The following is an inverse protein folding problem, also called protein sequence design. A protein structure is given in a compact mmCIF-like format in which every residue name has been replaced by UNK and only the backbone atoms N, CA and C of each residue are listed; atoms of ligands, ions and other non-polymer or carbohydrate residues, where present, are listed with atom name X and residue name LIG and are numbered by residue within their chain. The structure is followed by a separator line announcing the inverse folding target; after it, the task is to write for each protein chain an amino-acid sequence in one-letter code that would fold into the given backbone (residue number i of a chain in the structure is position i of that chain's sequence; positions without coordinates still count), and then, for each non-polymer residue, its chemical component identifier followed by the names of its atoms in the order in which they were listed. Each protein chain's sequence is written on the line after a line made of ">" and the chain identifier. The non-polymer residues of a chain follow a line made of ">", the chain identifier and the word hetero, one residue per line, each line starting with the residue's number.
data_IF_133267878298
#
_entry.id   IF_133267878298
#
_cell.length_a   1.000
_cell.length_b   1.000
_cell.length_c   1.000
_cell.angle_alpha   90.00
_cell.angle_beta   90.00
_cell.angle_gamma   90.00
#
_symmetry.space_group_name_H-M   'P 1'
#
loop_
_entity.id
_entity.type
_entity.pdbx_description
1 polymer ?
#
# COMPACT_ATOMS: atom_id res chain seq x y z
N UNK A 1 -23.26 0.38 -17.49
CA UNK A 1 -23.34 0.82 -17.50
C UNK A 1 -22.15 1.00 -17.47
N UNK A 2 -22.62 0.94 -17.27
CA UNK A 2 -21.95 1.09 -16.73
C UNK A 2 -21.44 0.88 -16.31
N UNK A 3 -21.10 0.60 -16.49
CA UNK A 3 -20.58 0.53 -15.83
C UNK A 3 -19.73 0.39 -16.09
N UNK A 4 -19.51 0.65 -16.05
CA UNK A 4 -19.22 0.37 -15.85
C UNK A 4 -18.37 0.45 -15.68
N UNK A 5 -18.20 0.03 -15.79
CA UNK A 5 -17.92 0.67 -15.49
C UNK A 5 -17.29 0.34 -14.70
N UNK A 6 -17.16 -0.44 -15.10
CA UNK A 6 -16.64 -0.09 -15.25
C UNK A 6 -16.47 0.76 -14.52
N UNK A 7 -16.02 0.55 -15.17
CA UNK A 7 -16.54 1.22 -14.91
C UNK A 7 -15.71 1.86 -14.47
N UNK A 8 -15.36 2.00 -14.63
CA UNK A 8 -15.41 3.32 -15.17
C UNK A 8 -15.92 4.04 -14.24
N UNK A 9 -16.23 3.93 -13.25
CA UNK A 9 -17.09 4.50 -12.66
C UNK A 9 -16.01 4.92 -11.80
N UNK A 10 -15.90 5.99 -11.10
CA UNK A 10 -14.91 6.63 -10.72
C UNK A 10 -14.90 6.07 -9.35
N UNK A 11 -13.57 5.97 -8.59
CA UNK A 11 -13.67 5.06 -7.17
C UNK A 11 -14.70 5.84 -6.29
N UNK A 12 -15.30 4.91 -5.21
CA UNK A 12 -16.22 5.58 -4.21
C UNK A 12 -15.40 6.15 -3.93
N UNK A 13 -16.21 7.32 -3.06
CA UNK A 13 -15.57 8.38 -2.18
C UNK A 13 -15.64 7.73 -0.67
N UNK A 14 -14.35 7.82 -0.37
CA UNK A 14 -13.80 6.93 1.03
C UNK A 14 -13.44 7.87 2.01
N UNK A 15 -14.04 8.33 2.99
CA UNK A 15 -13.74 9.32 4.21
C UNK A 15 -11.91 9.59 4.17
N UNK A 16 -11.58 10.43 4.13
CA UNK A 16 -10.14 10.56 3.90
C UNK A 16 -8.91 10.28 2.66
N UNK A 17 -9.89 10.07 1.61
CA UNK A 17 -8.84 9.06 0.76
C UNK A 17 -8.98 9.95 -0.51
N UNK A 18 -7.89 11.22 -0.88
CA UNK A 18 -8.16 12.05 -1.88
C UNK A 18 -8.19 11.30 -3.21
N UNK A 19 -8.34 11.69 -4.20
CA UNK A 19 -8.31 11.25 -5.03
C UNK A 19 -7.45 10.56 -5.96
N UNK A 20 -6.17 11.45 -5.90
CA UNK A 20 -4.76 10.82 -6.41
C UNK A 20 -4.64 9.79 -5.49
N UNK A 21 -4.47 9.45 -4.56
CA UNK A 21 -4.22 8.24 -3.85
C UNK A 21 -5.17 7.45 -4.09
N UNK A 22 -6.41 7.21 -4.07
CA UNK A 22 -7.13 6.59 -4.56
C UNK A 22 -6.82 5.61 -5.73
N UNK A 23 -6.36 6.59 -7.07
CA UNK A 23 -6.38 6.41 -7.92
C UNK A 23 -4.67 5.58 -8.20
N UNK A 24 -3.89 6.45 -7.14
CA UNK A 24 -2.44 5.31 -6.72
C UNK A 24 -2.42 3.56 -6.34
N UNK A 25 -3.84 3.67 -5.42
CA UNK A 25 -3.96 2.39 -5.23
C UNK A 25 -4.43 1.67 -6.32
N UNK A 26 -5.02 2.01 -7.38
CA UNK A 26 -6.46 1.32 -8.44
C UNK A 26 -4.69 0.61 -8.79
N UNK A 27 -3.85 1.69 -9.38
CA UNK A 27 -2.66 1.79 -9.90
C UNK A 27 -2.36 0.11 -9.56
N UNK A 28 -1.38 0.56 -7.97
CA UNK A 28 -0.96 -1.00 -7.32
C UNK A 28 -1.42 -1.70 -7.73
N UNK A 29 -3.07 -2.18 -7.52
CA UNK A 29 -3.60 -3.14 -7.67
C UNK A 29 -3.69 -3.93 -9.23
N UNK A 30 -3.29 -3.17 -10.01
CA UNK A 30 -3.59 -3.52 -11.41
C UNK A 30 -2.15 -4.16 -11.89
N UNK A 31 -0.82 -3.66 -10.92
CA UNK A 31 0.78 -3.88 -11.26
C UNK A 31 0.59 -4.87 -10.26
N UNK A 32 -0.27 -5.45 -9.01
CA UNK A 32 0.03 -6.63 -8.29
C UNK A 32 -0.28 -7.68 -9.36
N UNK A 33 -1.48 -7.53 -10.24
CA UNK A 33 -1.85 -8.37 -10.80
C UNK A 33 -0.74 -8.82 -12.11
N UNK A 34 -0.52 -7.59 -12.85
CA UNK A 34 0.46 -7.77 -13.96
C UNK A 34 2.02 -8.99 -13.54
N UNK A 35 2.27 -8.50 -12.16
CA UNK A 35 3.56 -9.11 -11.64
C UNK A 35 3.07 -9.95 -11.42
N UNK A 36 2.16 -10.96 -10.47
CA UNK A 36 1.55 -12.36 -10.48
C UNK A 36 1.60 -13.05 -12.12
N UNK A 37 1.20 -12.42 -13.06
CA UNK A 37 0.90 -12.90 -13.96
C UNK A 37 1.89 -13.28 -15.06
N UNK A 38 2.85 -12.22 -14.94
CA UNK A 38 4.47 -12.51 -15.47
C UNK A 38 4.91 -13.56 -15.06
N UNK A 39 4.92 -14.21 -13.34
CA UNK A 39 5.58 -15.12 -12.61
C UNK A 39 4.76 -16.72 -12.91
N UNK A 40 3.51 -16.41 -14.01
CA UNK A 40 2.98 -17.38 -14.34
C UNK A 40 2.03 -17.86 -12.56
N UNK A 41 1.72 -17.38 -11.83
CA UNK A 41 1.09 -17.73 -10.85
C UNK A 41 -0.27 -17.91 -10.59
N UNK A 42 -0.70 -18.34 -9.95
CA UNK A 42 -2.15 -18.38 -9.80
C UNK A 42 -2.84 -17.62 -9.16
N UNK A 43 -3.94 -16.97 -8.68
CA UNK A 43 -4.54 -16.27 -7.50
C UNK A 43 -4.05 -17.54 -6.02
N UNK A 44 -4.58 -18.91 -6.56
CA UNK A 44 -4.31 -19.50 -5.33
C UNK A 44 -2.81 -19.73 -5.08
N UNK A 45 -2.17 -20.01 -5.71
CA UNK A 45 -0.64 -19.66 -5.15
C UNK A 45 -0.09 -18.90 -4.77
N UNK A 46 -0.31 -17.64 -5.41
CA UNK A 46 0.25 -16.55 -4.47
C UNK A 46 -0.94 -15.96 -3.42
N UNK A 47 -1.91 -16.37 -3.34
CA UNK A 47 -2.32 -16.30 -1.89
C UNK A 47 -2.30 -17.10 -0.84
N UNK A 48 -1.98 -18.35 -1.24
CA UNK A 48 -0.95 -19.48 -0.30
C UNK A 48 0.17 -18.69 0.12
N UNK A 49 1.52 -18.72 -0.17
CA UNK A 49 1.84 -18.04 -0.01
C UNK A 49 2.43 -16.67 0.67
N UNK A 50 1.72 -15.62 0.31
CA UNK A 50 1.40 -15.02 0.98
C UNK A 50 0.43 -14.62 2.38
N UNK A 51 -0.10 -15.58 2.57
CA UNK A 51 -0.92 -15.73 3.84
C UNK A 51 -2.42 -15.21 3.45
N UNK A 52 -3.07 -14.95 2.45
CA UNK A 52 -4.05 -13.73 2.92
C UNK A 52 -5.56 -14.99 2.36
N UNK A 53 -6.58 -14.40 1.90
CA UNK A 53 -7.76 -14.89 1.33
C UNK A 53 -7.49 -14.52 0.04
N UNK A 54 -8.34 -15.53 -0.95
CA UNK A 54 -8.51 -14.84 -2.27
C UNK A 54 -9.51 -13.59 -1.96
N UNK A 55 -10.31 -13.33 -1.33
CA UNK A 55 -11.74 -12.90 -1.66
C UNK A 55 -10.63 -11.00 -0.94
N UNK A 56 -9.65 -11.30 0.39
CA UNK A 56 -8.62 -9.85 0.03
C UNK A 56 -7.87 -9.64 -0.93
N UNK A 57 -7.01 -10.78 -1.84
CA UNK A 57 -6.55 -10.57 -2.74
C UNK A 57 -7.41 -9.59 -3.80
N UNK A 58 -8.48 -9.95 -4.14
CA UNK A 58 -9.22 -9.56 -4.61
C UNK A 58 -9.72 -8.37 -4.53
N UNK A 59 -9.91 -7.58 -3.65
CA UNK A 59 -9.93 -6.40 -3.29
C UNK A 59 -8.53 -5.46 -3.50
N UNK A 60 -7.45 -6.00 -3.20
CA UNK A 60 -6.31 -5.41 -3.20
C UNK A 60 -5.95 -4.87 -4.93
N UNK A 61 -6.35 -5.86 -5.75
CA UNK A 61 -6.19 -5.75 -7.16
C UNK A 61 -7.48 -5.08 -8.14
N UNK A 62 -8.31 -4.31 -6.76
CA UNK A 62 -9.36 -3.65 -7.18
C UNK A 62 -8.99 -2.19 -7.09
N UNK A 63 -7.77 -1.95 -5.75
CA UNK A 63 -7.67 -0.68 -5.43
C UNK A 63 -8.43 -0.61 -4.14
N UNK A 64 -8.89 -1.49 -3.83
CA UNK A 64 -9.89 -0.98 -3.13
C UNK A 64 -8.98 -0.62 -1.27
N UNK A 65 -9.60 0.82 -0.75
CA UNK A 65 -9.13 1.50 0.29
C UNK A 65 -9.24 0.61 1.44
N UNK A 66 -8.75 0.79 2.38
CA UNK A 66 -9.09 0.19 3.74
C UNK A 66 -8.25 -1.21 4.16
N UNK A 67 -7.12 -1.40 3.03
CA UNK A 67 -6.51 -2.79 3.02
C UNK A 67 -5.17 -2.76 3.90
N UNK A 68 -5.40 -3.73 4.97
CA UNK A 68 -4.08 -3.73 6.01
C UNK A 68 -2.48 -3.65 5.01
N UNK A 69 -1.91 -2.98 5.33
CA UNK A 69 -0.50 -2.54 4.53
C UNK A 69 0.38 -4.18 5.10
N UNK A 70 0.11 -4.90 5.58
CA UNK A 70 0.70 -6.11 6.32
C UNK A 70 0.30 -6.88 4.90
N UNK A 71 -1.24 -7.00 4.59
CA UNK A 71 -1.09 -7.44 3.33
C UNK A 71 -0.57 -7.55 2.06
N UNK A 72 -0.34 -6.29 1.99
CA UNK A 72 0.12 -5.96 0.82
C UNK A 72 1.96 -5.98 0.89
N UNK A 73 2.20 -6.26 1.79
CA UNK A 73 3.94 -6.55 2.21
C UNK A 73 4.43 -8.25 1.79
N UNK A 74 3.19 -8.45 2.61
CA UNK A 74 3.02 -10.35 2.13
C UNK A 74 2.93 -10.71 0.88
N UNK A 75 2.30 -10.16 -0.34
CA UNK A 75 1.96 -10.23 -1.48
C UNK A 75 3.39 -9.64 -2.05
N UNK A 76 4.07 -8.60 -1.83
CA UNK A 76 5.37 -8.37 -2.21
C UNK A 76 6.21 -9.33 -2.35
N UNK A 77 6.54 -9.28 -0.87
CA UNK A 77 7.65 -10.80 -0.55
C UNK A 77 7.43 -11.94 -1.14
N UNK A 78 6.19 -12.72 -1.57
CA UNK A 78 5.51 -13.50 -1.99
C UNK A 78 5.99 -13.38 -3.45
N UNK A 79 5.67 -12.30 -4.10
CA UNK A 79 6.52 -12.00 -5.75
C UNK A 79 7.92 -12.42 -5.78
N UNK A 80 8.49 -11.75 -4.61
CA UNK A 80 9.87 -11.93 -5.21
C UNK A 80 10.09 -10.82 -5.28
N UNK A 81 9.68 -9.50 -4.63
CA UNK A 81 10.25 -8.16 -4.30
C UNK A 81 10.86 -7.72 -3.18
N UNK A 82 10.94 -8.83 -2.32
CA UNK A 82 11.48 -8.28 -1.12
C UNK A 82 10.42 -7.37 0.20
N UNK A 83 11.12 -6.61 0.64
CA UNK A 83 10.74 -6.20 1.50
C UNK A 83 10.58 -4.38 0.95
N UNK A 84 9.59 -4.20 0.05
CA UNK A 84 9.78 -2.32 -0.61
C UNK A 84 9.21 -1.75 0.59
N UNK A 85 8.75 -1.95 1.61
CA UNK A 85 8.05 -0.78 2.36
C UNK A 85 9.19 -0.92 3.06
N UNK A 86 9.91 -1.26 3.66
CA UNK A 86 10.94 -0.77 4.53
C UNK A 86 12.06 0.48 3.85
N UNK A 87 11.74 0.84 2.41
CA UNK A 87 12.54 1.92 2.14
C UNK A 87 11.39 3.05 1.22
N UNK A 88 10.26 3.06 1.75
CA UNK A 88 8.80 3.84 1.03
C UNK A 88 9.75 5.40 1.67
N UNK A 89 9.65 5.41 2.53
CA UNK A 89 9.86 6.96 3.34
C UNK A 89 11.51 6.90 3.99
N UNK A 90 12.34 5.98 3.08
CA UNK A 90 13.79 6.01 3.56
C UNK A 90 14.32 7.40 3.97
N UNK A 91 14.95 7.95 5.01
CA UNK A 91 15.23 9.54 5.10
C UNK A 91 16.51 9.84 4.41
N UNK A 92 17.29 8.48 4.31
CA UNK A 92 18.69 9.06 3.24
C UNK A 92 18.02 9.28 1.99
N UNK A 93 17.00 9.10 1.31
CA UNK A 93 16.24 9.53 0.02
C UNK A 93 15.48 10.46 -0.01
N UNK A 94 14.62 10.80 1.28
CA UNK A 94 13.63 11.84 1.40
C UNK A 94 14.40 13.33 1.28
N UNK A 95 14.48 13.83 0.42
CA UNK A 95 15.30 15.30 0.27
C UNK A 95 14.54 16.16 0.92
N UNK A 96 13.52 16.31 0.57
CA UNK A 96 12.50 16.88 1.45
C UNK A 96 12.94 17.21 2.96
N UNK A 97 12.78 15.81 3.31
CA UNK A 97 13.09 15.39 5.04
C UNK A 97 14.48 15.74 5.43
N UNK A 98 15.03 15.33 4.36
CA UNK A 98 16.37 16.14 5.07
C UNK A 98 16.73 17.00 4.78
N UNK A 99 16.28 18.06 3.94
CA UNK A 99 16.30 19.57 4.45
C UNK A 99 15.71 19.94 5.80
N UNK A 100 14.26 19.80 6.25
CA UNK A 100 14.15 19.89 7.16
C UNK A 100 14.35 19.15 8.69
N UNK A 101 15.93 18.41 8.45
CA UNK A 101 16.08 17.71 9.31
C UNK A 101 17.52 18.75 9.65
N UNK A 102 18.32 19.00 8.56
CA UNK A 102 18.75 20.00 8.57
C UNK A 102 18.36 21.53 9.87
N UNK A 103 17.26 21.85 9.40
CA UNK A 103 17.14 22.78 10.07
C UNK A 103 15.91 22.84 11.21
N UNK A 104 14.86 21.74 11.18
CA UNK A 104 14.63 22.41 12.23
C UNK A 104 13.82 20.46 12.90
N UNK A 105 14.52 19.71 12.39
CA UNK A 105 14.50 18.68 13.23
C UNK A 105 14.25 18.73 14.65
N UNK A 106 13.24 18.40 15.70
CA UNK A 106 13.09 18.30 17.05
C UNK A 106 14.59 17.38 17.83
N UNK A 107 14.80 17.74 18.34
CA UNK A 107 16.08 16.82 19.45
C UNK A 107 15.31 15.05 19.32
N UNK A 108 13.79 15.21 20.00
CA UNK A 108 13.34 14.26 20.48
C UNK A 108 11.94 14.80 19.90
N UNK A 109 10.81 13.95 19.50
CA UNK A 109 9.51 14.31 19.25
C UNK A 109 8.49 13.96 20.55
N UNK A 110 7.85 14.69 21.13
CA UNK A 110 7.27 14.55 22.22
C UNK A 110 6.00 13.93 21.95
N UNK A 111 5.60 12.41 22.63
CA UNK A 111 4.65 11.77 22.39
C UNK A 111 3.58 12.32 22.56
N UNK A 112 2.21 12.33 22.63
CA UNK A 112 0.98 12.44 22.94
C UNK A 112 0.64 12.14 24.23
N UNK A 113 0.84 12.50 25.10
CA UNK A 113 0.66 11.81 26.22
C UNK A 113 0.07 10.98 25.96
N UNK A 114 0.71 9.97 25.55
CA UNK A 114 0.19 8.53 25.80
C UNK A 114 0.39 8.16 27.03
N UNK A 115 -0.56 7.72 27.67
CA UNK A 115 -0.07 7.33 28.66
C UNK A 115 0.40 6.60 28.37
N UNK A 116 0.45 5.67 27.50
CA UNK A 116 1.44 4.89 27.57
C UNK A 116 2.73 5.28 27.31
N UNK A 117 3.03 5.45 27.42
CA UNK A 117 3.98 6.42 27.36
C UNK A 117 5.18 5.41 26.49
N UNK A 118 4.53 4.89 26.09
CA UNK A 118 5.12 4.03 25.64
C UNK A 118 5.75 4.78 24.28
N UNK A 119 6.17 4.52 23.89
CA UNK A 119 6.90 5.01 22.98
C UNK A 119 7.58 5.80 23.34
#
# INVERSE_FOLDING_TARGET
>A
MISPTSSSKPPRTVPGVVPAVARSLVKLGSDIEVARKKRRLTVAALCGRAGISASLYKRMTEGRPGTAINAYAMVFFALGLGTPMADLVDAGRDDTGLMLDIERLPKRIRPRRDKSGAL
#
